data_IF_027218632266
#
_entry.id   IF_027218632266
#
_cell.length_a   1.000
_cell.length_b   1.000
_cell.length_c   1.000
_cell.angle_alpha   90.00
_cell.angle_beta   90.00
_cell.angle_gamma   90.00
#
_symmetry.space_group_name_H-M   'P 1'
#
loop_
_entity.id
_entity.type
_entity.pdbx_description
1 polymer ?
#
# COMPACT_ATOMS: atom_id res chain seq x y z
N UNK A 1 14.05 2.75 18.42
CA UNK A 1 12.66 2.25 18.11
C UNK A 1 12.44 3.52 16.60
N UNK A 2 12.61 3.02 15.12
CA UNK A 2 12.31 4.17 14.58
C UNK A 2 10.89 4.56 14.05
N UNK A 3 10.34 5.83 14.05
CA UNK A 3 9.12 5.68 14.23
C UNK A 3 7.98 5.57 12.60
N UNK A 4 9.05 5.33 11.88
CA UNK A 4 8.61 4.96 10.46
C UNK A 4 8.28 3.38 11.07
N UNK A 5 8.79 2.70 11.23
CA UNK A 5 8.54 1.38 11.65
C UNK A 5 7.48 0.88 12.15
N UNK A 6 7.26 1.70 13.29
CA UNK A 6 5.86 1.72 13.73
C UNK A 6 4.56 2.39 12.90
N UNK A 7 4.88 2.96 12.27
CA UNK A 7 3.89 3.48 11.72
C UNK A 7 3.71 2.43 10.44
N UNK A 8 4.55 1.87 9.56
CA UNK A 8 4.44 1.44 8.72
C UNK A 8 3.52 -0.05 9.14
N UNK A 9 4.15 -0.88 10.14
CA UNK A 9 3.73 -2.20 11.35
C UNK A 9 1.80 -1.45 11.17
N UNK A 10 1.93 -0.80 11.91
CA UNK A 10 0.51 -0.05 11.91
C UNK A 10 -0.60 -0.35 11.14
N UNK A 11 -0.03 0.25 9.67
CA UNK A 11 -0.68 0.27 8.59
C UNK A 11 -0.83 -0.77 7.69
N UNK A 12 0.45 -1.75 7.95
CA UNK A 12 0.16 -2.83 6.81
C UNK A 12 0.87 -4.29 7.21
N UNK A 13 0.58 -4.22 8.97
CA UNK A 13 1.29 -5.49 9.61
C UNK A 13 2.62 -5.73 10.25
N UNK A 14 2.69 -6.36 10.95
CA UNK A 14 4.28 -7.33 11.47
C UNK A 14 4.65 -7.38 10.10
N UNK A 15 5.97 -6.97 10.34
CA UNK A 15 7.68 -7.14 8.73
C UNK A 15 7.45 -8.69 9.37
N UNK A 16 7.99 -9.45 8.68
CA UNK A 16 7.90 -11.01 8.87
C UNK A 16 9.65 -10.74 9.37
N UNK A 17 10.10 -12.17 10.17
CA UNK A 17 11.14 -11.93 10.28
C UNK A 17 11.86 -13.21 9.28
N UNK A 18 11.77 -14.19 8.11
CA UNK A 18 12.18 -14.27 7.06
C UNK A 18 12.76 -13.70 5.78
N UNK A 19 13.93 -13.58 5.45
CA UNK A 19 14.65 -13.02 4.99
C UNK A 19 13.84 -12.64 3.11
N UNK A 20 13.49 -13.81 2.85
CA UNK A 20 12.92 -13.77 1.32
C UNK A 20 11.22 -13.73 1.60
N UNK A 21 10.83 -13.29 2.35
CA UNK A 21 9.37 -12.90 2.90
C UNK A 21 9.57 -11.41 3.14
N UNK A 22 10.57 -11.18 3.86
CA UNK A 22 10.93 -9.81 3.96
C UNK A 22 11.13 -8.75 2.58
N UNK A 23 11.85 -9.48 1.55
CA UNK A 23 12.26 -8.88 0.73
C UNK A 23 10.75 -8.68 -0.24
N UNK A 24 10.09 -9.49 -0.45
CA UNK A 24 8.95 -9.42 -0.71
C UNK A 24 7.80 -7.95 -0.63
N UNK A 25 7.73 -7.97 1.17
CA UNK A 25 7.29 -7.17 2.06
C UNK A 25 7.63 -5.59 1.51
N UNK A 26 9.03 -5.26 1.44
CA UNK A 26 9.45 -4.21 0.91
C UNK A 26 9.16 -3.67 -0.22
N UNK A 27 9.29 -4.81 -1.30
CA UNK A 27 9.21 -4.66 -2.77
C UNK A 27 7.87 -4.13 -3.23
N UNK A 28 6.72 -4.94 -2.30
CA UNK A 28 5.23 -4.76 -2.70
C UNK A 28 4.73 -3.50 -1.81
N UNK A 29 5.68 -2.64 -0.74
CA UNK A 29 5.39 -1.43 -0.23
C UNK A 29 5.84 -0.47 -0.86
N UNK A 30 7.23 -0.45 -1.89
CA UNK A 30 7.76 0.39 -2.71
C UNK A 30 7.03 0.45 -3.58
N UNK A 31 6.14 -0.51 -4.60
CA UNK A 31 5.09 -0.65 -5.23
C UNK A 31 3.93 0.45 -5.08
N UNK A 32 3.14 0.04 -3.83
CA UNK A 32 2.15 1.00 -3.64
C UNK A 32 2.12 2.17 -2.60
N UNK A 33 3.41 2.39 -2.35
CA UNK A 33 4.18 3.78 -2.01
C UNK A 33 4.27 4.87 -3.02
N UNK A 34 4.57 4.37 -4.06
CA UNK A 34 4.64 5.24 -5.27
C UNK A 34 3.19 6.01 -5.83
N UNK A 35 1.97 4.98 -5.82
CA UNK A 35 1.20 5.76 -6.38
C UNK A 35 0.28 6.84 -5.34
N UNK A 36 0.60 6.39 -3.94
CA UNK A 36 -0.39 7.32 -2.80
C UNK A 36 0.60 9.05 -3.11
N UNK A 37 2.50 8.56 -3.06
CA UNK A 37 2.97 9.68 -2.94
C UNK A 37 3.18 10.75 -4.23
N UNK A 38 2.63 9.82 -5.49
CA UNK A 38 2.48 10.84 -6.36
C UNK A 38 0.66 11.27 -6.93
N UNK A 39 -0.11 10.63 -5.81
CA UNK A 39 -1.39 11.16 -6.01
C UNK A 39 -1.87 12.52 -5.82
N UNK A 40 -1.64 13.36 -4.92
CA UNK A 40 -1.23 14.81 -4.71
C UNK A 40 -1.04 15.55 -5.73
N UNK A 41 0.16 15.35 -6.65
CA UNK A 41 0.55 15.47 -7.68
C UNK A 41 -0.71 15.74 -8.88
N UNK A 42 -1.39 14.69 -9.42
CA UNK A 42 -2.44 13.73 -9.91
C UNK A 42 -3.45 14.71 -9.79
N UNK A 43 -3.74 14.71 -8.47
CA UNK A 43 -5.29 15.60 -8.34
C UNK A 43 -5.16 17.24 -8.34
N UNK A 44 -4.00 17.91 -8.29
CA UNK A 44 -3.38 19.11 -8.80
C UNK A 44 -3.64 19.14 -10.30
N UNK A 45 -3.21 18.46 -10.96
CA UNK A 45 -3.12 18.02 -12.30
C UNK A 45 -4.28 17.58 -13.15
N UNK A 46 -5.40 17.50 -12.11
CA UNK A 46 -6.99 16.91 -12.64
C UNK A 46 -7.33 18.40 -12.41
N UNK A 47 -7.37 19.10 -11.58
CA UNK A 47 -7.98 20.25 -10.88
C UNK A 47 -7.29 21.86 -11.74
N UNK A 48 -6.18 21.57 -12.38
CA UNK A 48 -5.83 22.77 -13.41
C UNK A 48 -6.60 22.29 -14.73
N UNK A 49 -6.52 20.95 -14.82
CA UNK A 49 -7.40 20.74 -16.40
C UNK A 49 -8.48 20.36 -16.93
N UNK A 50 -9.20 20.08 -15.72
CA UNK A 50 -10.53 19.66 -15.98
C UNK A 50 -11.53 20.51 -14.96
N UNK A 51 -10.72 21.48 -14.01
CA UNK A 51 -11.82 22.23 -13.25
C UNK A 51 -12.33 21.69 -11.62
N UNK A 52 -13.06 22.16 -11.20
CA UNK A 52 -13.17 21.82 -9.70
C UNK A 52 -14.18 20.44 -9.91
N UNK A 53 -15.20 20.39 -10.41
CA UNK A 53 -16.15 19.56 -10.44
C UNK A 53 -15.82 17.94 -11.20
N UNK A 54 -14.54 18.11 -11.67
CA UNK A 54 -13.92 16.94 -12.09
C UNK A 54 -12.81 16.06 -10.73
N UNK A 55 -12.73 17.18 -9.96
CA UNK A 55 -11.52 16.77 -9.27
C UNK A 55 -12.36 16.69 -8.09
N UNK A 56 -13.73 16.84 -7.49
CA UNK A 56 -14.73 16.76 -7.06
C UNK A 56 -15.44 15.10 -6.66
N UNK A 57 -15.07 14.79 -7.96
CA UNK A 57 -15.83 13.42 -8.30
C UNK A 57 -14.52 12.59 -8.46
N UNK A 58 -13.81 12.38 -9.81
CA UNK A 58 -12.87 11.18 -10.15
C UNK A 58 -11.79 11.45 -8.88
N UNK A 59 -11.29 12.98 -9.15
CA UNK A 59 -10.02 13.24 -8.15
C UNK A 59 -10.16 12.42 -6.32
N UNK A 60 -11.26 12.57 -5.46
CA UNK A 60 -11.59 12.07 -4.34
C UNK A 60 -11.67 10.74 -4.40
N UNK A 61 -12.38 10.33 -5.50
CA UNK A 61 -12.49 8.92 -5.72
C UNK A 61 -11.08 8.09 -6.00
N UNK A 62 -10.46 8.91 -6.47
CA UNK A 62 -8.85 7.92 -7.12
C UNK A 62 -7.98 8.41 -5.70
N UNK A 63 -8.26 9.06 -4.78
CA UNK A 63 -7.45 9.46 -3.51
C UNK A 63 -7.98 8.51 -2.51
N UNK A 64 -9.27 8.23 -2.27
CA UNK A 64 -9.99 7.27 -1.80
C UNK A 64 -9.28 5.61 -2.35
N UNK A 65 -8.91 5.32 -3.67
CA UNK A 65 -8.45 4.50 -4.37
C UNK A 65 -6.96 3.91 -3.65
N UNK A 66 -5.86 4.92 -3.49
CA UNK A 66 -4.57 4.79 -3.48
C UNK A 66 -4.59 5.08 -1.78
N UNK A 67 -5.44 5.63 -1.01
CA UNK A 67 -4.97 5.92 0.67
C UNK A 67 -5.73 4.89 1.24
N UNK A 68 -7.05 4.69 1.00
CA UNK A 68 -8.02 3.24 1.63
C UNK A 68 -7.64 2.34 0.79
N UNK A 69 -8.22 1.84 -0.31
CA UNK A 69 -8.27 1.15 -0.97
C UNK A 69 -6.89 -0.20 -0.91
N UNK A 70 -5.94 0.67 -1.14
CA UNK A 70 -4.16 0.39 -1.71
C UNK A 70 -4.02 -0.03 -0.27
N UNK A 71 -3.93 0.24 0.81
CA UNK A 71 -3.64 -0.33 1.88
C UNK A 71 -4.08 -1.36 2.31
N UNK A 72 -5.83 -1.50 2.37
CA UNK A 72 -6.31 -3.10 2.59
C UNK A 72 -5.75 -3.86 2.03
N UNK A 73 -6.42 -3.50 0.60
CA UNK A 73 -5.41 -4.94 -0.27
C UNK A 73 -4.19 -4.96 -0.01
N UNK A 74 -2.93 -4.32 0.11
CA UNK A 74 -2.12 -4.80 1.09
C UNK A 74 -1.59 -5.25 2.02
N UNK A 75 -3.00 -5.04 3.10
CA UNK A 75 -2.55 -6.01 4.19
C UNK A 75 -3.53 -7.24 3.95
N UNK A 76 -3.95 -7.30 3.15
CA UNK A 76 -4.64 -8.80 2.44
C UNK A 76 -3.82 -9.58 1.85
N UNK A 77 -3.04 -9.18 0.57
CA UNK A 77 -2.27 -9.61 0.15
C UNK A 77 -0.78 -10.49 1.18
N UNK A 78 -0.24 -9.40 2.31
CA UNK A 78 0.50 -10.11 3.11
C UNK A 78 -0.01 -10.99 4.15
N UNK A 79 -1.52 -11.18 4.29
CA UNK A 79 -1.75 -12.16 5.15
C UNK A 79 -1.76 -13.43 4.43
N UNK A 80 -2.06 -13.05 3.52
CA UNK A 80 -2.85 -14.74 2.23
C UNK A 80 -0.82 -14.89 1.98
N UNK A 81 0.20 -14.58 1.53
CA UNK A 81 1.38 -14.52 1.40
C UNK A 81 1.64 -15.39 2.62
N UNK A 82 1.64 -14.94 4.13
CA UNK A 82 2.67 -14.78 4.78
C UNK A 82 1.60 -16.81 5.28
N UNK A 83 0.08 -16.77 5.32
CA UNK A 83 -0.22 -18.12 4.73
C UNK A 83 0.33 -19.36 4.17
N UNK A 84 0.51 -18.68 2.94
CA UNK A 84 0.97 -19.79 1.86
C UNK A 84 2.42 -20.46 2.42
N UNK A 85 2.95 -19.75 2.84
CA UNK A 85 4.44 -19.92 3.21
C UNK A 85 4.34 -20.32 4.19
N UNK A 86 3.81 -20.23 5.33
CA UNK A 86 3.86 -20.86 6.76
C UNK A 86 3.13 -22.02 6.02
N UNK A 87 2.47 -22.46 5.24
CA UNK A 87 2.34 -24.26 5.11
C UNK A 87 3.42 -24.76 4.17
N UNK A 88 3.66 -24.07 3.25
CA UNK A 88 5.05 -24.43 2.76
C UNK A 88 5.93 -25.17 3.74
N UNK A 89 6.37 -24.25 4.69
CA UNK A 89 7.40 -24.79 5.37
C UNK A 89 7.44 -25.89 6.03
N UNK A 90 5.98 -26.34 6.44
CA UNK A 90 4.99 -27.34 7.34
C UNK A 90 5.15 -27.88 6.68
N UNK A 91 5.33 -28.29 5.27
CA UNK A 91 5.96 -29.76 4.31
C UNK A 91 6.57 -30.35 3.92
N UNK A 92 7.70 -29.58 4.59
CA UNK A 92 9.23 -30.03 4.69
C UNK A 92 9.49 -30.75 5.46
#
# INVERSE_FOLDING_TARGET
MHPFKAFFEKLYGPVPEDSSLRLYYWVTAVIFFIPAALSPVFLIAYYVQFGLGYVLTYGLLMLAAVWIFMPIFFRLIMKMNRFLFNEKDRKQ
#
